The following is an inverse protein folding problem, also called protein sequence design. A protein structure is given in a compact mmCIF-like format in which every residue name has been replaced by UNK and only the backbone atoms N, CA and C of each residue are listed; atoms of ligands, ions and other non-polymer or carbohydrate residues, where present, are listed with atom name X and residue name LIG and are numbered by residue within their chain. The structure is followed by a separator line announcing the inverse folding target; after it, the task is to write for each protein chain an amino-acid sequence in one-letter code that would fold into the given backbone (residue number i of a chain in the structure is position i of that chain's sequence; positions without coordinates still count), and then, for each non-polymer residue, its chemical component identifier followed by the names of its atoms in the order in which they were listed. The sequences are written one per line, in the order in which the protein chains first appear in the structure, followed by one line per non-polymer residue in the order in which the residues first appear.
data_IF_541534159153
#
_entry.id   IF_541534159153
#
_cell.length_a   1.000
_cell.length_b   1.000
_cell.length_c   1.000
_cell.angle_alpha   90.00
_cell.angle_beta   90.00
_cell.angle_gamma   90.00
#
_symmetry.space_group_name_H-M   'P 1'
#
loop_
_entity.id
_entity.type
_entity.pdbx_description
1 polymer ?
#
# COMPACT_ATOMS: atom_id res chain seq x y z
N UNK A 1 80.67 28.08 -31.80
CA UNK A 1 80.28 27.72 -30.71
C UNK A 1 77.87 27.83 -31.37
N UNK A 2 77.44 26.61 -31.60
CA UNK A 2 76.71 26.50 -32.33
C UNK A 2 75.52 25.73 -31.10
N UNK A 3 74.08 26.98 -30.34
CA UNK A 3 73.61 26.59 -29.47
C UNK A 3 72.02 25.59 -30.50
N UNK A 4 72.28 24.21 -30.10
CA UNK A 4 71.17 23.42 -30.48
C UNK A 4 69.87 23.63 -28.92
N UNK A 5 68.70 24.65 -29.83
CA UNK A 5 67.49 24.44 -28.99
C UNK A 5 66.67 23.56 -28.85
N UNK A 6 66.55 22.53 -28.08
CA UNK A 6 65.52 21.09 -28.22
C UNK A 6 64.55 21.39 -27.89
N UNK A 7 63.50 22.00 -28.56
CA UNK A 7 62.12 21.86 -28.18
C UNK A 7 61.29 20.64 -27.72
N UNK A 8 60.92 20.36 -26.58
CA UNK A 8 59.99 19.40 -25.82
C UNK A 8 58.50 19.62 -26.50
N UNK A 9 58.12 18.94 -27.50
CA UNK A 9 57.00 18.99 -27.73
C UNK A 9 56.13 17.89 -26.41
N UNK A 10 55.54 18.44 -25.47
CA UNK A 10 54.84 17.58 -24.58
C UNK A 10 53.39 17.25 -25.37
N UNK A 11 53.57 15.64 -25.19
CA UNK A 11 52.23 15.06 -26.05
C UNK A 11 50.81 15.06 -25.02
N UNK A 12 50.04 16.01 -24.37
CA UNK A 12 49.45 16.10 -23.64
C UNK A 12 48.51 15.59 -24.49
N UNK A 13 48.58 13.57 -24.08
CA UNK A 13 47.31 12.97 -24.19
C UNK A 13 46.03 13.18 -23.34
N UNK A 14 45.25 13.84 -24.04
CA UNK A 14 43.46 13.67 -23.38
C UNK A 14 43.30 12.32 -23.70
N UNK A 15 42.88 11.66 -22.65
CA UNK A 15 41.75 10.44 -22.51
C UNK A 15 40.93 11.21 -22.28
N UNK A 16 40.32 11.21 -23.66
CA UNK A 16 38.50 11.21 -23.66
C UNK A 16 38.47 9.61 -22.97
N UNK A 17 37.98 10.18 -21.55
CA UNK A 17 36.94 8.63 -21.56
C UNK A 17 36.03 8.51 -22.03
N UNK A 18 35.74 7.78 -23.12
CA UNK A 18 34.73 7.44 -23.94
C UNK A 18 33.86 6.53 -22.67
N UNK A 19 32.93 7.10 -22.34
CA UNK A 19 31.62 6.66 -21.86
C UNK A 19 31.14 5.39 -22.73
N UNK A 20 30.88 4.25 -22.64
CA UNK A 20 30.80 3.25 -23.26
C UNK A 20 29.32 3.53 -23.89
N UNK A 21 28.59 3.66 -24.87
CA UNK A 21 27.04 3.72 -24.93
C UNK A 21 27.12 2.12 -25.12
N UNK A 22 26.39 1.51 -24.08
CA UNK A 22 26.20 0.23 -24.04
C UNK A 22 24.61 -0.40 -24.33
N UNK A 23 24.37 -1.10 -25.76
CA UNK A 23 23.13 -1.49 -26.29
C UNK A 23 23.18 -3.42 -25.71
N UNK A 24 22.18 -3.51 -25.00
CA UNK A 24 22.22 -4.61 -24.86
C UNK A 24 21.00 -5.88 -25.58
N UNK A 25 20.94 -6.68 -26.39
CA UNK A 25 20.01 -7.25 -26.56
C UNK A 25 19.28 -8.28 -25.50
N UNK A 26 18.18 -8.03 -25.48
CA UNK A 26 16.85 -8.67 -24.61
C UNK A 26 16.35 -9.77 -25.70
N UNK A 27 16.41 -11.39 -25.01
CA UNK A 27 16.07 -12.30 -26.07
C UNK A 27 15.53 -13.20 -24.88
N UNK A 28 14.87 -14.58 -25.89
CA UNK A 28 14.37 -15.79 -25.40
C UNK A 28 12.89 -15.30 -24.98
N UNK A 29 12.74 -14.20 -24.80
CA UNK A 29 10.78 -14.06 -24.44
C UNK A 29 9.92 -14.21 -25.59
N UNK A 30 10.15 -14.54 -26.99
CA UNK A 30 9.71 -14.67 -28.08
C UNK A 30 10.44 -15.44 -29.59
N UNK A 31 9.62 -16.57 -30.20
CA UNK A 31 10.34 -17.17 -31.53
C UNK A 31 10.48 -15.93 -32.67
N UNK A 32 9.11 -14.94 -32.64
CA UNK A 32 9.24 -13.54 -33.31
C UNK A 32 10.07 -12.58 -33.41
N UNK A 33 10.33 -12.34 -32.18
CA UNK A 33 10.47 -10.92 -31.69
C UNK A 33 12.20 -11.27 -30.81
N UNK A 34 12.92 -10.18 -30.95
CA UNK A 34 13.67 -9.64 -29.86
C UNK A 34 13.99 -8.37 -29.27
N UNK A 35 14.48 -8.36 -28.35
CA UNK A 35 14.71 -6.21 -27.86
C UNK A 35 15.93 -5.85 -28.24
N UNK A 36 16.16 -4.79 -27.73
CA UNK A 36 17.36 -4.04 -27.46
C UNK A 36 16.90 -3.08 -26.17
N UNK A 37 17.65 -2.51 -25.80
CA UNK A 37 17.81 -1.57 -24.56
C UNK A 37 19.02 -0.79 -24.81
N UNK A 38 19.09 0.96 -25.12
CA UNK A 38 20.17 1.49 -24.98
C UNK A 38 20.46 2.06 -23.54
N UNK A 39 21.24 2.10 -23.48
CA UNK A 39 21.66 3.18 -21.78
C UNK A 39 22.89 3.96 -22.26
N UNK A 40 22.75 5.44 -22.14
CA UNK A 40 23.28 6.67 -21.88
C UNK A 40 24.70 6.40 -21.20
N UNK A 41 24.57 5.98 -19.50
CA UNK A 41 25.64 5.82 -18.99
C UNK A 41 24.96 4.67 -18.13
N UNK A 42 26.03 3.75 -18.05
CA UNK A 42 26.28 2.30 -17.64
C UNK A 42 27.13 2.49 -15.92
N UNK A 43 27.55 3.46 -15.68
CA UNK A 43 28.18 3.27 -14.13
C UNK A 43 26.78 4.30 -13.44
N UNK A 44 25.68 4.81 -13.60
CA UNK A 44 24.91 5.41 -13.07
C UNK A 44 23.39 4.23 -12.73
N UNK A 45 23.09 4.38 -11.68
CA UNK A 45 22.25 3.31 -11.49
C UNK A 45 20.52 3.44 -12.18
N UNK A 46 20.62 4.81 -12.69
CA UNK A 46 19.64 5.47 -13.76
C UNK A 46 20.10 6.07 -14.81
N UNK A 47 19.86 6.51 -15.93
CA UNK A 47 20.04 7.13 -17.18
C UNK A 47 19.03 6.93 -18.13
N UNK A 48 19.42 8.12 -19.44
CA UNK A 48 18.69 8.37 -20.20
C UNK A 48 19.04 7.14 -21.27
N UNK A 49 17.78 6.76 -21.63
CA UNK A 49 17.70 5.83 -23.03
C UNK A 49 16.84 5.20 -23.77
N UNK A 50 16.82 3.96 -24.27
CA UNK A 50 14.86 3.60 -25.12
C UNK A 50 15.12 2.11 -25.02
N UNK A 51 14.30 1.39 -25.14
CA UNK A 51 13.81 0.25 -25.59
C UNK A 51 13.14 0.35 -26.99
N UNK A 52 13.62 -0.95 -27.43
CA UNK A 52 12.98 -0.75 -28.83
C UNK A 52 12.71 -2.63 -29.35
N UNK A 53 11.74 -3.04 -29.71
CA UNK A 53 11.40 -3.84 -30.74
C UNK A 53 11.81 -4.72 -31.69
N UNK A 54 12.13 -5.73 -31.97
CA UNK A 54 12.68 -5.95 -33.68
C UNK A 54 11.95 -7.29 -34.15
N UNK A 55 11.66 -7.70 -35.22
CA UNK A 55 11.56 -8.51 -36.11
C UNK A 55 12.69 -9.74 -35.99
N UNK A 56 12.47 -10.73 -35.56
CA UNK A 56 13.59 -11.35 -35.72
C UNK A 56 14.11 -12.01 -37.23
N UNK A 57 13.42 -12.35 -38.30
CA UNK A 57 13.20 -12.54 -39.28
C UNK A 57 14.00 -11.85 -40.36
N UNK A 58 13.43 -10.57 -39.95
CA UNK A 58 13.84 -9.28 -41.33
C UNK A 58 15.33 -8.78 -40.35
N UNK A 59 15.15 -8.40 -39.00
CA UNK A 59 15.89 -7.76 -38.35
C UNK A 59 15.70 -6.30 -38.10
N UNK A 60 14.40 -5.96 -38.70
CA UNK A 60 13.66 -4.55 -38.86
C UNK A 60 13.21 -4.16 -37.30
N UNK A 61 13.70 -2.92 -36.73
CA UNK A 61 12.95 -2.21 -35.58
C UNK A 61 11.34 -2.40 -36.47
N UNK A 62 10.47 -2.26 -35.20
CA UNK A 62 9.15 -2.37 -34.99
C UNK A 62 8.69 -1.32 -34.62
N UNK A 63 9.18 -0.82 -33.43
CA UNK A 63 8.69 0.88 -32.16
C UNK A 63 9.85 0.46 -31.64
N UNK A 64 10.31 1.77 -30.88
CA UNK A 64 10.52 2.02 -29.84
C UNK A 64 9.67 3.05 -28.90
N UNK A 65 10.56 2.91 -27.47
CA UNK A 65 10.28 4.04 -26.54
C UNK A 65 11.24 4.21 -25.86
N UNK A 66 11.47 5.91 -26.05
CA UNK A 66 12.66 6.88 -25.20
C UNK A 66 12.01 6.82 -23.62
N UNK A 67 13.05 6.89 -23.09
CA UNK A 67 13.07 6.70 -21.40
C UNK A 67 13.74 7.73 -20.96
N UNK A 68 13.41 8.83 -20.06
CA UNK A 68 14.58 9.52 -19.52
C UNK A 68 15.15 9.16 -18.58
N UNK A 69 15.04 8.12 -17.86
CA UNK A 69 15.29 7.34 -16.65
C UNK A 69 14.99 5.76 -16.95
N UNK A 70 16.18 4.36 -17.42
CA UNK A 70 16.22 3.43 -17.53
C UNK A 70 16.67 2.92 -16.38
N UNK A 71 16.54 2.14 -15.38
CA UNK A 71 17.47 0.80 -14.79
C UNK A 71 17.36 -0.21 -15.16
N UNK A 72 18.56 -1.28 -14.93
CA UNK A 72 18.58 -2.95 -15.20
C UNK A 72 19.25 -3.78 -14.52
N UNK A 73 18.95 -4.89 -14.62
CA UNK A 73 19.51 -5.89 -13.44
C UNK A 73 19.87 -6.77 -15.05
N UNK A 74 21.06 -7.29 -14.50
CA UNK A 74 21.74 -8.14 -15.82
C UNK A 74 21.53 -9.50 -14.94
N UNK A 75 21.03 -10.79 -15.89
CA UNK A 75 21.32 -12.46 -15.57
C UNK A 75 22.65 -12.46 -16.61
N UNK A 76 23.79 -12.81 -15.97
CA UNK A 76 24.89 -12.95 -16.58
C UNK A 76 24.73 -11.67 -17.92
N UNK A 77 25.56 -11.75 -18.98
CA UNK A 77 25.33 -11.01 -19.78
C UNK A 77 24.04 -10.05 -20.49
N UNK A 78 23.12 -10.57 -19.85
CA UNK A 78 21.93 -10.32 -20.26
C UNK A 78 20.59 -9.74 -19.66
N UNK A 79 20.36 -9.12 -20.41
CA UNK A 79 18.92 -7.92 -19.23
C UNK A 79 18.02 -8.68 -18.83
N UNK A 80 17.10 -9.19 -17.90
CA UNK A 80 15.85 -9.47 -17.45
C UNK A 80 15.15 -8.71 -17.80
N UNK A 81 13.75 -9.87 -18.53
CA UNK A 81 12.73 -9.58 -18.71
C UNK A 81 11.47 -10.48 -17.99
N UNK A 82 10.28 -9.92 -18.24
CA UNK A 82 9.29 -10.16 -17.53
C UNK A 82 9.33 -10.69 -16.32
N UNK A 83 9.58 -9.55 -15.52
CA UNK A 83 10.00 -9.56 -13.97
C UNK A 83 9.28 -8.06 -13.46
N UNK A 84 7.97 -7.96 -13.35
CA UNK A 84 7.38 -6.99 -12.68
C UNK A 84 6.70 -7.83 -11.22
N UNK A 85 7.49 -6.94 -10.17
CA UNK A 85 7.17 -7.14 -8.86
C UNK A 85 6.41 -5.65 -8.12
N UNK A 86 5.08 -6.36 -7.65
CA UNK A 86 4.59 -4.79 -7.12
C UNK A 86 4.45 -4.89 -6.00
N UNK A 87 4.77 -3.78 -5.11
CA UNK A 87 4.83 -2.64 -5.67
C UNK A 87 6.00 -2.08 -5.38
N UNK A 88 7.31 -2.53 -5.37
CA UNK A 88 8.80 -1.86 -5.74
C UNK A 88 9.78 -2.89 -5.49
N UNK A 89 9.45 -4.12 -6.08
CA UNK A 89 10.42 -5.12 -6.28
C UNK A 89 10.82 -4.70 -7.74
N UNK A 90 11.61 -5.90 -8.35
CA UNK A 90 12.53 -6.13 -9.26
C UNK A 90 11.59 -5.81 -10.62
N UNK A 91 11.94 -4.95 -11.08
CA UNK A 91 11.42 -4.42 -12.24
C UNK A 91 12.20 -4.78 -13.50
N UNK A 92 11.89 -4.69 -14.91
CA UNK A 92 12.23 -5.22 -16.23
C UNK A 92 11.55 -3.91 -17.36
N UNK A 93 13.12 -4.19 -18.30
CA UNK A 93 12.42 -3.06 -19.11
C UNK A 93 11.22 -3.23 -19.93
N UNK A 94 11.67 -4.55 -20.08
CA UNK A 94 10.43 -5.08 -21.27
C UNK A 94 9.81 -6.18 -20.45
N UNK A 95 8.40 -5.93 -20.77
CA UNK A 95 7.62 -7.25 -20.41
C UNK A 95 6.68 -7.75 -21.08
N UNK A 96 6.86 -8.91 -21.46
CA UNK A 96 5.86 -9.58 -22.79
C UNK A 96 4.91 -10.48 -22.10
N UNK A 97 3.84 -9.98 -22.13
CA UNK A 97 2.40 -10.95 -21.22
C UNK A 97 1.30 -10.71 -22.34
N UNK A 98 0.51 -11.53 -22.26
CA UNK A 98 -1.26 -11.09 -22.86
C UNK A 98 -2.08 -10.13 -21.20
N UNK A 99 -2.23 -9.21 -22.46
CA UNK A 99 -2.82 -8.09 -21.26
C UNK A 99 -4.39 -7.53 -21.35
N UNK A 100 -4.73 -8.07 -22.67
CA UNK A 100 -6.20 -7.91 -22.77
C UNK A 100 -6.82 -9.02 -23.36
N UNK A 101 -5.84 -10.14 -23.05
CA UNK A 101 -6.66 -11.57 -22.52
C UNK A 101 -7.07 -12.34 -24.21
N UNK A 102 -6.47 -11.92 -24.88
CA UNK A 102 -6.78 -11.93 -26.36
C UNK A 102 -6.23 -13.36 -26.98
N UNK A 103 -5.18 -14.02 -26.18
CA UNK A 103 -4.32 -14.93 -26.80
C UNK A 103 -2.73 -14.67 -27.27
N UNK A 104 -2.74 -13.25 -27.55
CA UNK A 104 -1.77 -12.85 -28.25
C UNK A 104 -1.11 -11.86 -26.90
N UNK A 105 0.89 -12.02 -26.93
CA UNK A 105 1.03 -11.97 -25.62
C UNK A 105 1.77 -10.44 -26.34
N UNK A 106 1.78 -9.03 -25.50
CA UNK A 106 1.73 -7.45 -25.56
C UNK A 106 2.89 -7.28 -25.33
N UNK A 107 3.34 -5.95 -25.45
CA UNK A 107 4.68 -5.33 -24.97
C UNK A 107 4.73 -4.26 -24.16
N UNK A 108 4.67 -4.16 -22.90
CA UNK A 108 5.25 -3.05 -22.03
C UNK A 108 6.55 -2.72 -21.62
N UNK A 109 6.68 -1.49 -22.59
CA UNK A 109 8.13 -0.88 -22.29
C UNK A 109 8.48 -0.21 -21.54
N UNK A 110 9.38 -0.01 -20.77
CA UNK A 110 9.64 1.06 -19.61
C UNK A 110 10.18 2.32 -20.16
N UNK A 111 9.47 3.23 -19.61
CA UNK A 111 9.87 4.85 -20.48
C UNK A 111 9.96 5.92 -19.54
N UNK A 112 10.17 5.38 -18.12
CA UNK A 112 11.03 5.82 -16.85
C UNK A 112 10.56 5.54 -15.64
N UNK A 113 10.50 6.77 -14.73
CA UNK A 113 10.34 6.75 -13.19
C UNK A 113 8.67 7.54 -12.73
N UNK A 114 8.05 7.58 -13.70
CA UNK A 114 6.79 8.50 -13.79
C UNK A 114 5.31 7.84 -12.75
N UNK A 115 5.48 6.16 -12.39
CA UNK A 115 4.61 5.75 -11.22
C UNK A 115 5.21 6.96 -9.36
N UNK A 116 4.13 6.19 -8.90
CA UNK A 116 4.25 6.89 -7.49
C UNK A 116 5.66 6.39 -6.95
N UNK A 117 6.00 7.40 -6.14
CA UNK A 117 7.45 7.15 -5.21
C UNK A 117 8.68 6.95 -6.24
N UNK A 118 8.10 7.73 -7.40
CA UNK A 118 9.32 7.32 -8.83
C UNK A 118 9.67 5.96 -9.03
N UNK A 119 8.64 4.85 -9.17
CA UNK A 119 8.82 3.80 -9.80
C UNK A 119 8.72 3.60 -11.10
N UNK A 120 8.75 2.38 -11.53
CA UNK A 120 9.04 2.13 -12.96
C UNK A 120 7.69 2.33 -13.78
N UNK A 121 7.53 3.15 -14.94
CA UNK A 121 6.45 3.29 -15.72
C UNK A 121 6.55 2.62 -17.30
N UNK A 122 5.89 2.54 -18.27
CA UNK A 122 5.50 1.27 -19.51
C UNK A 122 4.67 2.34 -20.04
N UNK A 123 4.83 2.12 -21.52
CA UNK A 123 3.84 2.32 -22.65
C UNK A 123 3.75 1.01 -22.55
N UNK A 124 2.48 0.76 -23.10
CA UNK A 124 2.07 -0.34 -23.03
C UNK A 124 0.96 -0.28 -24.81
N UNK A 125 1.51 -1.99 -25.75
CA UNK A 125 1.33 -2.13 -26.65
C UNK A 125 0.72 -3.36 -26.96
N UNK A 126 -0.41 -3.15 -27.66
CA UNK A 126 -1.23 -4.75 -28.27
C UNK A 126 -0.66 -5.13 -29.19
N UNK A 127 -0.57 -6.03 -29.42
CA UNK A 127 -0.19 -7.57 -30.36
C UNK A 127 -1.15 -7.34 -31.18
N UNK A 128 -1.58 -7.20 -32.72
CA UNK A 128 -2.42 -7.54 -33.49
C UNK A 128 -2.48 -8.23 -34.32
N UNK A 129 -3.09 -8.71 -35.54
CA UNK A 129 -3.15 -9.24 -36.70
C UNK A 129 -2.19 -8.25 -37.66
N UNK A 130 -2.70 -6.70 -37.46
CA UNK A 130 -2.15 -5.80 -38.16
C UNK A 130 -0.82 -5.11 -37.62
N UNK A 131 -0.44 -5.16 -36.74
CA UNK A 131 0.62 -4.88 -36.22
C UNK A 131 0.64 -4.36 -34.16
N UNK A 132 1.10 -3.59 -34.16
CA UNK A 132 1.31 -3.59 -32.51
C UNK A 132 0.43 -2.09 -32.57
N UNK A 133 -0.51 -1.93 -31.43
CA UNK A 133 -1.78 -1.06 -31.10
C UNK A 133 -0.94 -0.26 -29.62
N UNK A 134 -0.58 1.22 -30.00
CA UNK A 134 0.02 1.56 -28.89
C UNK A 134 -1.67 1.66 -27.23
N UNK A 135 -1.58 1.70 -26.32
CA UNK A 135 -2.95 1.84 -25.49
C UNK A 135 -2.19 3.22 -24.32
N UNK A 136 -3.18 4.07 -24.38
CA UNK A 136 -2.71 5.04 -23.54
C UNK A 136 -3.27 5.00 -22.24
N UNK A 137 -4.20 4.18 -22.23
CA UNK A 137 -5.38 3.82 -21.34
C UNK A 137 -4.49 2.95 -20.26
N UNK A 138 -4.18 1.91 -21.03
CA UNK A 138 -2.95 0.77 -20.26
C UNK A 138 -2.02 1.50 -19.68
N UNK A 139 -1.24 2.50 -20.58
CA UNK A 139 -0.44 3.11 -19.88
C UNK A 139 -0.35 4.19 -19.02
N UNK A 140 -1.90 4.91 -18.99
CA UNK A 140 -1.97 6.03 -17.99
C UNK A 140 -2.16 4.53 -16.72
N UNK A 141 -2.75 3.47 -16.90
CA UNK A 141 -2.44 2.81 -15.35
C UNK A 141 -1.42 2.63 -14.69
N UNK A 142 0.06 2.37 -15.39
CA UNK A 142 1.15 2.05 -14.69
C UNK A 142 1.97 3.80 -14.38
N UNK A 143 1.23 4.63 -15.15
CA UNK A 143 1.64 6.12 -14.68
C UNK A 143 1.12 6.82 -13.07
N UNK A 144 -0.43 6.73 -13.29
CA UNK A 144 -0.73 6.73 -12.33
C UNK A 144 -0.99 6.45 -11.03
N UNK A 145 -0.77 4.96 -11.13
CA UNK A 145 -0.49 3.88 -9.78
C UNK A 145 1.10 3.53 -9.70
N UNK A 146 1.13 2.59 -8.76
CA UNK A 146 2.68 2.04 -7.99
C UNK A 146 2.92 0.70 -8.85
N UNK A 147 3.83 1.55 -10.27
CA UNK A 147 4.15 1.08 -11.38
C UNK A 147 3.41 -0.02 -12.22
N UNK A 148 4.17 -1.22 -12.99
CA UNK A 148 2.87 -2.18 -13.81
C UNK A 148 2.04 -2.52 -13.01
N UNK A 149 0.56 -2.94 -13.53
CA UNK A 149 -0.43 -3.48 -13.08
C UNK A 149 -0.16 -5.53 -12.76
N UNK A 150 -0.56 -6.03 -12.09
CA UNK A 150 -0.35 -7.44 -12.10
C UNK A 150 -1.56 -8.16 -12.79
N UNK A 151 -1.23 -9.02 -13.76
CA UNK A 151 -2.37 -9.71 -14.65
C UNK A 151 -2.83 -10.72 -14.46
N UNK A 152 -3.82 -11.04 -13.65
CA UNK A 152 -4.71 -12.44 -13.10
C UNK A 152 -5.12 -13.44 -14.57
N UNK A 153 -4.53 -14.94 -14.98
CA UNK A 153 -5.29 -15.10 -16.27
C UNK A 153 -6.43 -15.93 -15.65
N UNK A 154 -6.41 -16.23 -14.62
CA UNK A 154 -7.58 -16.85 -14.29
C UNK A 154 -8.49 -16.68 -14.22
N UNK A 155 -8.74 -15.02 -13.72
CA UNK A 155 -10.45 -14.18 -13.62
C UNK A 155 -10.08 -13.54 -14.76
N UNK A 156 -9.07 -13.39 -15.42
CA UNK A 156 -8.60 -12.12 -16.79
C UNK A 156 -8.84 -11.17 -16.24
N UNK A 157 -8.26 -10.58 -15.28
CA UNK A 157 -8.04 -9.30 -14.64
C UNK A 157 -7.19 -8.49 -14.38
N UNK A 158 -6.89 -7.19 -14.38
CA UNK A 158 -5.66 -6.42 -14.32
C UNK A 158 -6.18 -5.89 -13.00
N UNK A 159 -4.78 -5.60 -12.08
CA UNK A 159 -5.12 -5.47 -10.66
C UNK A 159 -3.51 -4.22 -10.46
N UNK A 160 -4.21 -3.11 -10.47
CA UNK A 160 -3.62 -2.00 -9.64
C UNK A 160 -3.09 -1.39 -8.23
N UNK A 161 -2.35 -0.81 -7.97
CA UNK A 161 -2.27 -0.55 -6.39
C UNK A 161 -2.08 1.03 -6.31
N UNK A 162 -2.39 2.05 -5.76
CA UNK A 162 -1.69 3.46 -5.45
C UNK A 162 -1.96 3.18 -3.85
N UNK A 163 -0.66 3.94 -3.46
CA UNK A 163 -0.54 4.51 -1.94
C UNK A 163 -0.12 5.70 -1.91
N UNK A 164 -0.58 6.38 -0.75
CA UNK A 164 -0.53 7.59 -0.10
C UNK A 164 0.35 7.54 1.32
N UNK A 165 1.39 7.61 1.37
CA UNK A 165 2.17 6.98 2.35
C UNK A 165 2.81 5.68 2.80
N UNK A 166 2.77 4.98 3.74
CA UNK A 166 2.91 3.59 4.43
C UNK A 166 1.42 2.79 5.04
N UNK A 167 0.70 4.13 5.48
CA UNK A 167 -1.06 3.95 5.94
C UNK A 167 -1.90 4.03 5.06
N UNK A 168 -1.82 4.24 3.87
CA UNK A 168 -3.17 4.14 3.08
C UNK A 168 -2.34 3.18 1.39
N UNK A 169 -3.14 2.12 1.17
CA UNK A 169 -3.75 1.80 -0.18
C UNK A 169 -4.58 1.50 -0.86
N UNK A 170 -4.69 1.67 -2.17
CA UNK A 170 -5.89 1.49 -2.62
C UNK A 170 -5.49 0.21 -3.85
N UNK A 171 -6.20 -0.89 -4.27
CA UNK A 171 -6.31 -1.72 -5.26
C UNK A 171 -7.16 -2.09 -5.72
N UNK A 172 -7.22 -1.33 -6.95
CA UNK A 172 -8.00 -1.61 -8.51
C UNK A 172 -7.88 -2.36 -9.62
N UNK A 173 -9.16 -3.39 -9.47
CA UNK A 173 -9.39 -4.43 -10.83
C UNK A 173 -10.01 -3.88 -11.54
N UNK A 174 -9.65 -4.43 -12.62
CA UNK A 174 -10.20 -4.14 -14.25
C UNK A 174 -9.84 -5.64 -14.67
N UNK A 175 -11.20 -5.57 -15.85
CA UNK A 175 -11.37 -5.90 -17.17
C UNK A 175 -11.31 -5.39 -18.00
N UNK A 176 -10.84 -6.22 -19.11
CA UNK A 176 -10.37 -5.26 -20.80
C UNK A 176 -11.67 -5.75 -21.20
N UNK A 177 -12.58 -4.30 -21.52
CA UNK A 177 -13.71 -4.70 -23.23
C UNK A 177 -13.33 -3.55 -23.76
N UNK A 178 -13.02 -4.08 -25.38
CA UNK A 178 -12.66 -2.83 -26.36
C UNK A 178 -11.42 -2.43 -26.25
N UNK A 179 -10.33 -3.24 -26.00
CA UNK A 179 -9.07 -2.68 -25.58
C UNK A 179 -8.50 -1.34 -24.24
N UNK A 180 -9.85 -1.25 -23.54
CA UNK A 180 -10.03 -0.25 -22.49
C UNK A 180 -10.43 -0.97 -21.33
N UNK A 181 -9.41 -0.83 -20.35
CA UNK A 181 -9.78 -0.88 -18.64
C UNK A 181 -11.15 -0.34 -18.09
N UNK A 182 -11.85 -1.27 -17.76
CA UNK A 182 -13.14 -0.99 -17.25
C UNK A 182 -13.05 -1.65 -15.69
N UNK A 183 -13.12 -0.85 -14.92
CA UNK A 183 -12.99 -0.66 -13.06
C UNK A 183 -14.09 -1.53 -12.63
N UNK A 184 -13.99 -2.78 -12.06
CA UNK A 184 -15.18 -3.36 -11.51
C UNK A 184 -15.18 -4.05 -9.96
N UNK A 185 -13.92 -3.52 -9.35
CA UNK A 185 -13.33 -3.58 -8.10
C UNK A 185 -12.88 -2.62 -7.62
N UNK A 186 -12.73 -1.88 -6.43
CA UNK A 186 -11.60 -1.29 -5.54
C UNK A 186 -11.82 -1.92 -4.08
N UNK A 187 -10.68 -1.94 -3.41
CA UNK A 187 -9.94 -2.56 -2.43
C UNK A 187 -9.47 -1.21 -1.43
N UNK A 188 -9.50 -0.63 -0.37
CA UNK A 188 -8.86 0.64 0.20
C UNK A 188 -8.79 0.16 1.41
N UNK A 189 -7.52 0.41 2.06
CA UNK A 189 -6.82 -0.26 3.11
C UNK A 189 -6.53 1.80 3.77
N UNK A 190 -7.30 2.06 5.01
CA UNK A 190 -6.80 3.46 5.63
C UNK A 190 -6.52 2.92 7.29
N UNK A 191 -5.28 3.30 7.46
CA UNK A 191 -4.48 2.68 8.50
C UNK A 191 -4.16 4.12 9.41
N UNK A 192 -4.34 5.51 8.27
CA UNK A 192 -3.73 6.89 9.37
C UNK A 192 -4.46 7.52 10.20
N UNK A 193 -5.66 7.23 10.81
CA UNK A 193 -6.19 7.55 12.08
C UNK A 193 -5.81 5.88 12.82
N UNK A 194 -4.27 5.75 13.51
CA UNK A 194 -3.97 4.08 13.97
C UNK A 194 -4.38 4.80 15.39
N UNK A 195 -5.53 3.92 16.08
CA UNK A 195 -5.15 2.36 16.26
C UNK A 195 -6.72 1.94 15.22
N UNK A 196 -7.25 2.63 14.37
CA UNK A 196 -8.19 2.52 13.65
C UNK A 196 -8.07 2.10 12.28
N UNK A 197 -8.42 0.80 12.35
CA UNK A 197 -8.21 0.89 10.32
C UNK A 197 -9.32 0.58 9.63
N UNK A 198 -9.59 1.47 8.64
CA UNK A 198 -11.00 1.08 7.48
C UNK A 198 -10.62 0.19 6.31
N UNK A 199 -10.91 -0.56 6.30
CA UNK A 199 -11.15 -1.42 4.89
C UNK A 199 -12.34 -1.50 4.12
N UNK A 200 -12.08 -0.49 3.22
CA UNK A 200 -13.55 -0.27 2.41
C UNK A 200 -13.35 -1.22 1.06
N UNK A 201 -14.36 -1.83 0.50
CA UNK A 201 -14.58 -2.73 -1.13
C UNK A 201 -15.71 -2.42 -1.37
N UNK A 202 -15.89 -2.10 -2.58
CA UNK A 202 -16.20 -1.96 -3.61
C UNK A 202 -16.52 -2.85 -4.65
N UNK A 203 -17.72 -2.99 -5.52
CA UNK A 203 -17.74 -4.01 -6.91
C UNK A 203 -18.58 -3.55 -7.42
N UNK A 204 -18.68 -3.42 -8.90
CA UNK A 204 -19.21 -3.06 -9.78
C UNK A 204 -20.95 -4.30 -9.93
N UNK A 205 -21.76 -3.43 -9.78
CA UNK A 205 -23.37 -4.17 -9.88
C UNK A 205 -23.82 -4.24 -10.49
N UNK A 206 -23.25 -3.88 -11.62
CA UNK A 206 -23.96 -4.12 -13.79
C UNK A 206 -24.45 -2.80 -14.07
N UNK A 207 -24.42 -1.68 -12.46
CA UNK A 207 -24.72 -0.18 -13.11
C UNK A 207 -24.02 0.81 -12.19
N UNK A 208 -23.06 0.44 -11.29
CA UNK A 208 -22.32 1.24 -10.28
C UNK A 208 -21.51 0.68 -9.28
N UNK A 209 -20.97 1.11 -8.53
CA UNK A 209 -20.21 0.91 -7.87
C UNK A 209 -20.99 1.02 -6.57
N UNK A 210 -20.99 -0.63 -6.06
CA UNK A 210 -21.50 -0.62 -4.62
C UNK A 210 -20.71 -1.21 -3.43
N UNK A 211 -20.76 -0.87 -2.28
CA UNK A 211 -19.81 -1.36 -1.31
C UNK A 211 -19.99 -1.24 -0.21
N UNK A 212 -19.27 -1.51 0.69
CA UNK A 212 -19.02 -1.30 2.39
C UNK A 212 -17.27 -1.05 2.90
N UNK A 213 -18.05 -0.43 4.02
CA UNK A 213 -16.29 -0.38 4.75
C UNK A 213 -16.71 -1.12 6.26
N UNK A 214 -15.54 -1.57 6.87
CA UNK A 214 -15.35 -2.02 8.18
C UNK A 214 -14.20 -1.31 8.58
N UNK A 215 -14.74 -0.83 9.87
CA UNK A 215 -13.51 -0.68 11.00
C UNK A 215 -13.23 -1.31 11.76
N UNK A 216 -12.24 -1.14 12.43
CA UNK A 216 -11.23 -2.50 12.84
C UNK A 216 -10.56 -1.88 13.59
N UNK A 217 -10.00 -2.22 15.14
CA UNK A 217 -9.03 -1.40 15.91
C UNK A 217 -7.83 -2.55 16.07
N UNK A 218 -6.99 -1.74 15.64
CA UNK A 218 -5.58 -2.35 16.27
C UNK A 218 -4.64 -2.14 17.43
N UNK A 219 -5.08 -3.12 18.20
CA UNK A 219 -4.49 -2.99 19.98
C UNK A 219 -2.78 -3.14 19.67
N UNK A 220 -2.60 -3.40 18.74
CA UNK A 220 -0.76 -3.00 18.77
C UNK A 220 -0.54 -2.40 18.20
N UNK A 221 -0.69 -1.30 17.71
CA UNK A 221 -0.40 0.09 17.40
C UNK A 221 0.31 1.04 18.30
N UNK A 222 1.37 1.87 17.15
CA UNK A 222 2.23 1.89 18.75
C UNK A 222 2.23 3.27 18.95
N UNK A 223 1.20 3.94 18.86
CA UNK A 223 0.68 5.47 19.34
C UNK A 223 -0.38 4.96 20.82
N UNK A 224 -1.04 3.73 21.16
CA UNK A 224 -1.87 3.28 22.37
C UNK A 224 -0.56 2.64 23.52
N UNK A 225 -1.51 3.04 24.48
CA UNK A 225 -0.99 1.74 25.71
C UNK A 225 -2.09 1.26 26.27
N UNK A 226 -2.03 -0.21 25.66
CA UNK A 226 -3.91 -1.05 26.48
C UNK A 226 -3.35 -0.94 27.95
N UNK A 227 -5.01 -0.83 28.85
CA UNK A 227 -4.64 -0.48 30.08
C UNK A 227 -5.51 -1.85 30.87
N UNK A 228 -6.33 -1.55 30.11
CA UNK A 228 -7.30 -3.03 30.30
C UNK A 228 -8.81 -3.34 29.81
N UNK A 229 -8.19 -4.95 29.67
CA UNK A 229 -8.86 -5.44 28.39
C UNK A 229 -9.53 -7.21 28.99
N UNK A 230 -10.72 -7.09 28.37
CA UNK A 230 -11.50 -8.09 28.73
C UNK A 230 -12.27 -8.40 27.41
N UNK A 231 -12.71 -9.89 27.43
CA UNK A 231 -13.16 -10.87 26.51
C UNK A 231 -14.73 -11.22 27.22
N UNK A 232 -16.08 -10.60 26.85
CA UNK A 232 -17.13 -11.05 27.26
C UNK A 232 -17.64 -12.39 26.28
N UNK A 233 -17.88 -13.19 26.84
CA UNK A 233 -18.05 -14.86 25.71
C UNK A 233 -19.20 -14.38 24.89
N UNK A 234 -20.55 -14.17 26.16
CA UNK A 234 -21.91 -14.63 25.64
C UNK A 234 -21.85 -13.80 24.61
N UNK A 235 -21.46 -12.52 24.93
CA UNK A 235 -21.96 -11.63 23.55
C UNK A 235 -20.49 -11.67 22.47
N UNK A 236 -19.64 -12.49 22.44
CA UNK A 236 -18.64 -12.34 21.33
C UNK A 236 -17.92 -10.82 21.57
N UNK A 237 -17.48 -10.20 22.51
CA UNK A 237 -17.30 -8.87 22.34
C UNK A 237 -15.98 -8.71 23.19
N UNK A 238 -15.23 -7.82 22.45
CA UNK A 238 -14.04 -7.31 23.62
C UNK A 238 -14.23 -6.07 24.20
N UNK A 239 -13.32 -5.52 25.14
CA UNK A 239 -13.96 -4.38 25.51
C UNK A 239 -12.33 -4.17 26.09
N UNK A 240 -11.82 -2.96 25.33
CA UNK A 240 -10.35 -2.56 25.39
C UNK A 240 -10.58 -1.04 26.03
N UNK A 241 -9.60 -0.83 26.88
CA UNK A 241 -9.79 0.65 27.74
C UNK A 241 -8.18 1.02 27.31
N UNK A 242 -7.73 1.83 26.42
CA UNK A 242 -6.40 2.30 26.15
C UNK A 242 -5.97 4.13 26.55
N UNK A 243 -4.62 4.21 26.13
CA UNK A 243 -4.74 5.45 25.93
C UNK A 243 -4.20 5.93 24.56
N UNK A 244 -4.10 7.00 24.16
CA UNK A 244 -3.08 7.73 23.16
C UNK A 244 -2.33 8.33 23.81
N UNK A 245 -0.72 8.47 23.35
CA UNK A 245 0.21 9.72 23.60
C UNK A 245 -0.12 9.57 25.14
N UNK A 246 -0.66 8.60 26.21
CA UNK A 246 -0.25 8.68 27.68
C UNK A 246 -0.69 9.87 27.96
N UNK A 247 -1.96 10.53 27.68
CA UNK A 247 -2.40 11.61 28.09
C UNK A 247 -4.44 11.66 27.67
N UNK A 248 -4.35 10.90 27.39
CA UNK A 248 -6.28 10.88 27.07
C UNK A 248 -6.85 9.22 27.23
N UNK A 249 -7.81 9.07 27.66
CA UNK A 249 -8.25 7.38 27.61
C UNK A 249 -9.11 7.24 26.87
N UNK A 250 -9.04 6.16 26.05
CA UNK A 250 -10.21 5.65 25.27
C UNK A 250 -11.13 4.76 25.59
N UNK A 251 -11.70 4.12 24.94
CA UNK A 251 -13.00 3.41 25.28
C UNK A 251 -13.13 2.72 23.86
N UNK A 252 -13.68 1.23 23.55
CA UNK A 252 -13.97 0.83 22.45
C UNK A 252 -14.17 -0.93 22.90
N UNK A 253 -15.79 -1.26 21.87
CA UNK A 253 -16.27 -2.24 22.13
C UNK A 253 -15.67 -2.99 20.59
N UNK A 254 -15.02 -4.31 20.71
CA UNK A 254 -15.21 -4.67 18.83
C UNK A 254 -15.92 -6.20 19.21
N UNK A 255 -16.04 -6.43 17.94
CA UNK A 255 -16.76 -7.90 18.01
C UNK A 255 -15.72 -8.69 17.99
N UNK A 256 -15.59 -10.13 17.60
CA UNK A 256 -15.30 -11.34 17.09
C UNK A 256 -14.47 -11.12 15.86
N UNK A 257 -15.08 -9.91 14.77
CA UNK A 257 -13.77 -10.02 13.92
C UNK A 257 -12.88 -8.53 14.04
N UNK A 258 -12.71 -8.51 15.45
CA UNK A 258 -12.23 -7.06 15.26
C UNK A 258 -12.99 -6.18 14.82
N UNK A 259 -14.00 -5.92 14.64
CA UNK A 259 -15.02 -4.20 14.03
C UNK A 259 -14.81 -3.65 14.98
N UNK A 260 -15.19 -2.71 14.81
CA UNK A 260 -15.59 -1.86 16.30
C UNK A 260 -16.83 -1.39 16.19
N UNK A 261 -17.71 -1.67 17.07
CA UNK A 261 -19.05 -1.70 17.55
C UNK A 261 -19.50 -0.22 18.38
N UNK A 262 -18.28 0.24 19.06
CA UNK A 262 -18.14 1.48 19.89
C UNK A 262 -16.79 2.04 19.84
N UNK A 263 -16.66 3.25 19.53
CA UNK A 263 -15.62 4.06 20.24
C UNK A 263 -15.68 5.33 21.13
N UNK A 264 -15.13 5.32 22.04
CA UNK A 264 -15.39 6.65 22.92
C UNK A 264 -14.36 7.12 23.61
N UNK A 265 -14.42 8.72 23.61
CA UNK A 265 -14.76 9.43 23.00
C UNK A 265 -14.61 9.43 21.29
N UNK A 266 -15.20 9.54 20.83
CA UNK A 266 -15.15 10.07 18.98
C UNK A 266 -14.51 10.80 19.10
N UNK A 267 -14.29 12.02 19.35
CA UNK A 267 -13.82 13.03 19.55
C UNK A 267 -13.06 13.84 20.83
N UNK A 268 -11.84 13.45 21.27
CA UNK A 268 -11.58 14.27 22.26
C UNK A 268 -10.74 15.72 22.25
N UNK A 269 -12.32 16.65 23.10
CA UNK A 269 -11.99 17.87 23.31
C UNK A 269 -11.25 18.45 24.45
N UNK A 270 -10.49 19.45 24.32
CA UNK A 270 -9.62 19.68 25.69
C UNK A 270 -10.61 20.47 26.08
N UNK A 271 -10.37 19.88 28.00
CA UNK A 271 -10.69 20.51 29.11
C UNK A 271 -11.74 19.84 29.19
N UNK A 272 -12.43 19.08 28.03
CA UNK A 272 -13.36 17.88 28.41
C UNK A 272 -13.07 16.98 29.25
N UNK A 273 -14.09 16.63 30.16
CA UNK A 273 -14.18 15.08 31.00
C UNK A 273 -15.15 14.10 30.50
N UNK A 274 -14.65 13.08 29.90
CA UNK A 274 -15.27 12.14 29.25
C UNK A 274 -15.71 10.89 30.08
N UNK A 275 -14.48 10.42 31.00
CA UNK A 275 -14.56 9.91 32.24
C UNK A 275 -14.98 10.50 33.46
N UNK A 276 -15.33 9.19 34.46
CA UNK A 276 -15.73 9.56 35.89
C UNK A 276 -15.23 8.06 36.48
N UNK A 277 -13.88 8.21 36.87
CA UNK A 277 -13.49 7.28 37.81
C UNK A 277 -13.78 7.37 39.50
N UNK A 278 -14.26 6.63 39.97
CA UNK A 278 -14.52 6.06 41.45
C UNK A 278 -13.36 5.13 41.84
N UNK A 279 -12.18 5.88 42.78
CA UNK A 279 -11.03 5.40 43.31
C UNK A 279 -11.75 4.36 44.08
N UNK A 280 -12.33 4.34 45.30
CA UNK A 280 -12.94 3.64 46.15
C UNK A 280 -13.70 2.03 45.44
N UNK A 281 -14.96 2.10 44.79
CA UNK A 281 -15.56 1.72 44.18
C UNK A 281 -14.84 0.81 42.84
N UNK A 282 -14.02 1.33 42.56
CA UNK A 282 -12.59 0.61 41.64
C UNK A 282 -13.83 0.45 40.29
N UNK A 283 -13.86 1.84 40.18
CA UNK A 283 -15.51 1.97 38.70
C UNK A 283 -15.31 3.09 37.88
N UNK A 284 -15.22 2.45 36.62
CA UNK A 284 -15.04 3.62 35.64
C UNK A 284 -16.42 3.87 34.74
N UNK A 285 -17.00 5.46 34.95
CA UNK A 285 -18.25 5.51 33.90
C UNK A 285 -17.95 6.20 33.00
N UNK A 286 -19.45 6.55 32.09
CA UNK A 286 -19.15 7.51 30.87
C UNK A 286 -20.36 7.47 30.34
N UNK A 287 -20.56 8.45 29.71
CA UNK A 287 -22.54 8.61 28.69
C UNK A 287 -21.80 8.78 27.63
N UNK A 288 -22.07 8.36 26.66
CA UNK A 288 -22.66 8.12 25.00
C UNK A 288 -23.84 8.13 24.88
N UNK A 289 -24.07 9.52 24.54
CA UNK A 289 -25.43 10.27 24.08
C UNK A 289 -26.53 9.69 25.33
N UNK A 290 -27.52 8.77 25.57
CA UNK A 290 -28.49 8.79 26.54
C UNK A 290 -28.03 7.00 27.15
N UNK A 291 -26.97 6.60 26.85
CA UNK A 291 -26.34 5.54 27.36
C UNK A 291 -25.47 5.41 28.74
N UNK A 292 -25.79 5.09 29.33
CA UNK A 292 -24.47 5.01 30.40
C UNK A 292 -23.91 3.79 30.25
N UNK A 293 -22.10 3.69 30.46
CA UNK A 293 -21.95 2.64 30.61
C UNK A 293 -20.59 2.72 32.11
N UNK A 294 -20.78 1.60 32.52
CA UNK A 294 -20.04 1.10 33.97
C UNK A 294 -19.70 -0.11 33.95
N UNK A 295 -18.15 0.36 34.08
CA UNK A 295 -16.74 -1.26 34.12
C UNK A 295 -17.02 -0.77 35.24
N UNK A 296 -16.35 -2.23 36.11
CA UNK A 296 -16.23 -2.03 37.52
C UNK A 296 -15.05 -3.75 37.52
N UNK A 297 -14.13 -3.41 37.96
CA UNK A 297 -13.14 -4.37 38.07
C UNK A 297 -12.82 -5.08 39.53
N UNK A 298 -13.64 -6.01 40.10
CA UNK A 298 -13.78 -6.17 41.79
C UNK A 298 -13.55 -7.59 41.68
N UNK A 299 -12.01 -8.09 42.68
CA UNK A 299 -11.77 -9.41 42.88
C UNK A 299 -11.40 -10.09 41.77
N UNK A 300 -11.11 -9.67 40.46
CA UNK A 300 -10.28 -10.30 39.08
C UNK A 300 -11.65 -10.41 38.29
N UNK A 301 -12.43 -10.41 38.44
CA UNK A 301 -13.87 -9.71 37.84
C UNK A 301 -14.16 -9.11 37.25
N UNK A 302 -14.26 -8.35 35.95
CA UNK A 302 -14.54 -7.57 34.92
C UNK A 302 -15.97 -7.55 34.67
N UNK A 303 -16.50 -6.76 34.82
CA UNK A 303 -18.21 -6.20 34.12
C UNK A 303 -18.22 -4.92 33.90
N UNK A 304 -19.27 -4.98 33.00
CA UNK A 304 -19.65 -3.83 32.09
C UNK A 304 -21.38 -4.01 32.51
N UNK A 305 -21.96 -2.36 32.87
CA UNK A 305 -23.15 -2.47 33.15
C UNK A 305 -23.57 -1.49 31.95
N UNK A 306 -24.07 -1.84 31.29
CA UNK A 306 -25.08 -0.67 30.35
C UNK A 306 -26.83 -0.44 30.23
N UNK A 307 -26.76 1.02 30.78
CA UNK A 307 -28.08 1.21 31.31
C UNK A 307 -28.60 2.12 29.58
N UNK A 308 -29.10 1.68 29.07
CA UNK A 308 -29.89 2.44 27.88
C UNK A 308 -31.49 2.52 28.09
N UNK A 309 -32.40 3.33 27.75
CA UNK A 309 -33.60 3.53 27.40
C UNK A 309 -34.33 2.92 28.90
N UNK A 310 -34.03 2.79 29.76
CA UNK A 310 -34.15 2.75 31.68
C UNK A 310 -34.12 1.29 31.79
N UNK A 311 -33.40 -0.15 30.47
CA UNK A 311 -33.12 -1.17 30.65
C UNK A 311 -31.36 -1.14 30.63
N UNK A 312 -31.08 -1.68 32.10
CA UNK A 312 -29.84 -2.52 32.48
C UNK A 312 -29.61 -3.88 31.76
N UNK A 313 -27.78 -3.28 31.28
CA UNK A 313 -27.60 -5.13 30.53
C UNK A 313 -26.45 -5.12 31.34
N UNK A 314 -26.43 -6.66 31.97
CA UNK A 314 -24.93 -6.47 32.21
C UNK A 314 -24.25 -7.59 31.43
N UNK A 315 -22.71 -7.13 31.61
CA UNK A 315 -22.04 -8.42 30.86
C UNK A 315 -21.20 -8.80 31.69
N UNK A 316 -20.96 -10.07 31.79
CA UNK A 316 -19.15 -10.52 32.86
C UNK A 316 -18.45 -11.21 31.75
N UNK A 317 -17.01 -10.24 31.91
CA UNK A 317 -15.62 -10.90 31.47
C UNK A 317 -15.16 -12.08 32.02
N UNK A 318 -14.69 -12.67 30.85
CA UNK A 318 -14.01 -14.36 31.20
C UNK A 318 -12.84 -13.56 31.46
N UNK A 319 -12.48 -14.36 32.88
CA UNK A 319 -11.35 -14.32 34.01
C UNK A 319 -10.10 -14.70 33.00
N UNK A 320 -9.95 -15.38 32.43
CA UNK A 320 -9.23 -16.53 31.58
C UNK A 320 -8.60 -15.45 30.57
N UNK A 321 -9.45 -14.70 29.96
CA UNK A 321 -8.81 -13.47 28.66
C UNK A 321 -8.96 -12.17 28.94
N UNK A 322 -7.60 -12.02 30.08
CA UNK A 322 -8.30 -10.15 30.17
C UNK A 322 -7.13 -10.15 30.76
N UNK A 323 -6.63 -8.66 30.52
CA UNK A 323 -5.15 -8.08 30.48
C UNK A 323 -5.07 -6.69 31.12
N UNK A 324 -4.40 -6.35 32.44
CA UNK A 324 -4.63 -5.23 32.90
C UNK A 324 -5.83 -5.21 33.97
N UNK A 325 -6.38 -4.03 34.53
CA UNK A 325 -6.98 -4.13 35.34
C UNK A 325 -7.19 -2.04 35.60
N UNK A 326 -8.84 -1.74 36.08
CA UNK A 326 -9.02 -0.54 36.22
C UNK A 326 -8.44 -0.03 36.79
N UNK A 327 -7.35 -0.58 37.88
CA UNK A 327 -6.12 0.13 39.39
C UNK A 327 -5.26 0.58 38.10
N UNK A 328 -4.80 0.23 36.76
CA UNK A 328 -4.07 0.95 35.93
C UNK A 328 -4.20 2.98 36.14
N UNK A 329 -5.91 2.93 36.17
CA UNK A 329 -6.29 4.68 36.13
C UNK A 329 -5.69 5.44 37.73
N UNK A 330 -5.44 4.38 38.99
CA UNK A 330 -4.85 4.96 39.74
C UNK A 330 -2.85 5.64 39.54
N UNK A 331 -2.42 4.92 39.00
CA UNK A 331 -1.22 4.95 38.37
C UNK A 331 -1.08 6.44 37.58
N UNK A 332 -1.92 6.64 36.83
CA UNK A 332 -1.75 7.57 35.37
C UNK A 332 -3.21 8.89 35.45
N UNK A 333 -2.70 10.12 35.35
CA UNK A 333 -3.91 11.19 35.52
C UNK A 333 -4.02 11.28 34.06
N UNK A 334 -5.47 11.21 33.08
CA UNK A 334 -5.92 11.37 32.33
C UNK A 334 -6.15 12.70 32.15
N UNK A 335 -6.37 13.70 31.09
CA UNK A 335 -6.73 14.97 30.89
C UNK A 335 -8.21 14.95 31.01
N UNK A 336 -9.16 13.73 30.13
CA UNK A 336 -10.43 13.59 30.04
C UNK A 336 -10.96 12.96 31.00
N UNK A 337 -10.01 12.60 32.31
CA UNK A 337 -10.83 11.64 33.46
C UNK A 337 -11.49 12.63 34.43
N UNK A 338 -11.80 12.31 35.47
CA UNK A 338 -12.24 13.07 36.62
C UNK A 338 -12.05 11.80 37.52
N UNK A 339 -11.26 11.95 38.58
CA UNK A 339 -11.03 11.10 39.91
C UNK A 339 -12.01 11.58 41.05
N UNK A 340 -12.90 10.99 41.51
CA UNK A 340 -13.64 10.62 42.69
C UNK A 340 -12.98 9.45 43.66
N UNK A 341 -13.47 10.16 45.06
CA UNK A 341 -13.51 8.99 46.25
C UNK A 341 -13.98 8.21 46.70
#
# INVERSE_FOLDING_TARGET
MKKVILLFFGLWSCMLSSFGQVIFKIDGFSDKYYGRAYFSDTSEVYCEGWVAIYDRRTNKELFRVNADKLSYKLHGSQLKQNIAKYPYGEHSVLIYQDFNFDGMKDFALMDGLHSCDHGPSYHIFFTSKKGFIFSPELTALTHENCGMFSVDNEDKTLVTMTKDGDDWRKYSTYIIEDFMPFLISTIVEDARNAPIHTLTKEVWDGKKMVGNSITSFNIYSNNIKSLFTFHVDLQNKTIILYSIDGNTLHYTITNKKEAIELLYPELVREGKIDFHYSRKKNTLTFWNKDTEYRITDVNGIARISILTKGKTYEWKGNSKNRKGSLKALLNHTFDNVSYGN
#
